data_IF_499407000332
#
_entry.id   IF_499407000332
#
_cell.length_a   1.000
_cell.length_b   1.000
_cell.length_c   1.000
_cell.angle_alpha   90.00
_cell.angle_beta   90.00
_cell.angle_gamma   90.00
#
_symmetry.space_group_name_H-M   'P 1'
#
loop_
_entity.id
_entity.type
_entity.pdbx_description
1 polymer ?
#
# COMPACT_ATOMS: atom_id res chain seq x y z
N UNK A 1 -3.54 16.89 -24.14
CA UNK A 1 -2.86 16.99 -23.26
C UNK A 1 -3.56 16.87 -21.87
N UNK A 2 -3.72 15.97 -21.74
CA UNK A 2 -4.55 15.72 -20.43
C UNK A 2 -3.88 16.26 -19.25
N UNK A 3 -4.52 17.09 -18.16
CA UNK A 3 -3.62 17.69 -16.90
C UNK A 3 -3.35 16.24 -15.62
N UNK A 4 -1.62 16.40 -15.49
CA UNK A 4 -1.66 15.85 -14.62
C UNK A 4 -1.93 16.48 -13.05
N UNK A 5 -2.26 17.10 -13.28
CA UNK A 5 -3.02 18.17 -12.19
C UNK A 5 -4.13 17.95 -11.13
N UNK A 6 -5.36 17.00 -11.70
CA UNK A 6 -6.01 16.67 -10.23
C UNK A 6 -6.53 15.18 -10.65
N UNK A 7 -5.28 13.99 -10.11
CA UNK A 7 -5.37 13.09 -9.30
C UNK A 7 -4.86 13.08 -7.64
N UNK A 8 -5.59 13.80 -7.18
CA UNK A 8 -5.34 14.19 -5.76
C UNK A 8 -6.27 13.18 -4.61
N UNK A 9 -5.09 12.47 -4.20
CA UNK A 9 -4.87 11.94 -2.99
C UNK A 9 -5.10 13.19 -2.26
N UNK A 10 -6.34 12.81 -1.08
CA UNK A 10 -6.45 13.59 0.33
C UNK A 10 -5.76 13.70 1.19
N UNK A 11 -5.52 14.48 1.76
CA UNK A 11 -4.49 14.52 3.55
C UNK A 11 -3.92 13.75 3.67
N UNK A 12 -2.68 13.34 3.72
CA UNK A 12 -2.19 12.21 4.26
C UNK A 12 -2.58 12.55 6.25
N UNK A 13 -3.27 11.40 6.55
CA UNK A 13 -3.88 11.08 7.87
C UNK A 13 -3.37 10.25 9.18
N UNK A 14 -3.34 9.85 10.32
CA UNK A 14 -2.98 9.24 10.94
C UNK A 14 -3.52 7.96 11.01
N UNK A 15 -3.33 6.99 11.06
CA UNK A 15 -4.29 5.48 11.13
C UNK A 15 -5.54 5.57 11.83
N UNK A 16 -6.73 5.81 11.72
CA UNK A 16 -8.02 5.39 12.00
C UNK A 16 -8.60 4.67 12.32
N UNK A 17 -9.71 3.74 12.90
CA UNK A 17 -10.24 2.55 12.87
C UNK A 17 -10.95 2.74 11.82
N UNK A 18 -11.53 3.41 11.03
CA UNK A 18 -11.83 2.58 9.34
C UNK A 18 -10.89 2.58 8.70
N UNK A 19 -9.94 3.43 8.59
CA UNK A 19 -8.52 2.34 7.79
C UNK A 19 -7.94 1.31 8.16
N UNK A 20 -7.83 1.16 9.24
CA UNK A 20 -7.35 0.15 9.79
C UNK A 20 -8.18 -1.22 9.55
N UNK A 21 -9.44 -1.04 10.11
CA UNK A 21 -10.40 -2.06 9.29
C UNK A 21 -10.44 -2.55 7.42
N UNK A 22 -10.21 -1.36 7.03
CA UNK A 22 -10.26 -1.65 5.59
C UNK A 22 -8.75 -2.65 4.85
N UNK A 23 -7.78 -2.11 5.79
CA UNK A 23 -6.20 -2.34 5.28
C UNK A 23 -6.52 -4.18 5.94
N UNK A 24 -6.98 -3.98 7.16
CA UNK A 24 -7.25 -5.55 7.58
C UNK A 24 -7.97 -6.10 6.83
N UNK A 25 -9.06 -5.98 6.34
CA UNK A 25 -9.72 -6.99 5.29
C UNK A 25 -9.12 -7.56 3.80
N UNK A 26 -8.03 -6.40 3.46
CA UNK A 26 -7.18 -6.81 2.82
C UNK A 26 -5.55 -7.17 2.93
N UNK A 27 -5.27 -7.43 4.52
CA UNK A 27 -4.06 -8.01 4.59
C UNK A 27 -3.73 -9.40 4.12
N UNK A 28 -4.39 -10.48 3.49
CA UNK A 28 -4.01 -11.43 3.54
C UNK A 28 -3.73 -11.43 1.89
N UNK A 29 -4.07 -10.39 1.20
CA UNK A 29 -3.91 -10.17 -0.11
C UNK A 29 -2.77 -9.08 -0.64
N UNK A 30 -2.49 -7.97 0.73
CA UNK A 30 -1.07 -7.85 0.55
C UNK A 30 0.20 -8.62 0.98
N UNK A 31 -0.37 -9.79 1.73
CA UNK A 31 0.50 -10.26 2.38
C UNK A 31 1.09 -11.61 1.19
N UNK A 32 0.25 -11.90 0.75
CA UNK A 32 0.53 -12.69 -0.81
C UNK A 32 1.12 -11.87 -1.64
N UNK A 33 0.45 -10.92 -2.25
CA UNK A 33 1.17 -10.20 -2.95
C UNK A 33 3.02 -9.79 -2.81
N UNK A 34 3.23 -9.45 -1.42
CA UNK A 34 4.69 -9.39 -1.07
C UNK A 34 4.86 -10.64 -1.04
N UNK A 35 4.86 -11.38 -1.13
CA UNK A 35 5.48 -12.97 -1.26
C UNK A 35 6.12 -13.36 -2.58
N UNK A 36 4.74 -12.94 -3.62
CA UNK A 36 5.37 -13.08 -4.91
C UNK A 36 5.92 -11.87 -5.27
N UNK A 37 6.14 -10.84 -5.35
CA UNK A 37 7.05 -9.55 -5.36
C UNK A 37 8.49 -10.22 -4.39
N UNK A 38 8.58 -11.12 -3.46
CA UNK A 38 9.75 -11.39 -3.40
C UNK A 38 10.43 -12.48 -3.87
N UNK A 39 9.36 -13.72 -3.94
CA UNK A 39 9.68 -14.74 -5.15
C UNK A 39 10.39 -14.38 -6.68
N UNK A 40 9.91 -13.29 -7.22
CA UNK A 40 10.10 -12.43 -8.43
C UNK A 40 11.22 -12.08 -8.21
N UNK A 41 11.47 -11.24 -7.18
CA UNK A 41 12.96 -10.71 -6.61
C UNK A 41 13.93 -11.54 -6.79
N UNK A 42 13.71 -12.95 -6.42
CA UNK A 42 14.88 -13.44 -6.20
C UNK A 42 15.04 -14.71 -7.25
N UNK A 43 14.33 -14.68 -8.15
CA UNK A 43 14.43 -15.17 -9.60
C UNK A 43 15.15 -14.71 -10.18
N UNK A 44 14.54 -12.93 -9.80
CA UNK A 44 15.60 -12.04 -11.08
C UNK A 44 16.78 -11.71 -10.52
N UNK A 45 17.02 -12.09 -9.51
CA UNK A 45 18.98 -11.40 -8.74
C UNK A 45 18.46 -9.87 -8.81
N UNK A 46 17.53 -9.13 -8.17
CA UNK A 46 17.19 -7.84 -8.05
C UNK A 46 17.74 -7.87 -6.27
N UNK A 47 17.71 -8.71 -5.34
CA UNK A 47 18.04 -8.30 -3.77
C UNK A 47 17.37 -7.38 -3.27
N UNK A 48 16.17 -6.87 -3.24
CA UNK A 48 15.61 -5.58 -3.24
C UNK A 48 14.56 -6.00 -1.88
N UNK A 49 13.75 -7.02 -2.08
CA UNK A 49 12.86 -7.46 -0.86
C UNK A 49 13.72 -8.30 -0.39
N UNK A 50 14.43 -9.11 -1.01
CA UNK A 50 15.62 -10.13 -0.04
C UNK A 50 15.48 -9.27 1.50
N UNK A 51 15.49 -8.38 2.01
CA UNK A 51 15.55 -7.71 3.29
C UNK A 51 13.97 -8.28 4.16
N UNK A 52 13.38 -8.43 3.89
CA UNK A 52 11.88 -8.62 4.22
C UNK A 52 11.36 -10.64 4.28
N UNK A 53 12.54 -10.96 5.44
CA UNK A 53 12.52 -11.98 5.55
C UNK A 53 11.33 -12.90 5.98
N UNK A 54 10.77 -12.39 6.85
CA UNK A 54 9.54 -12.69 7.64
C UNK A 54 8.24 -11.58 8.22
N UNK A 55 7.29 -11.04 7.43
CA UNK A 55 6.33 -10.10 7.82
C UNK A 55 5.88 -10.58 9.23
N UNK A 56 6.90 -9.53 10.24
CA UNK A 56 6.60 -10.00 11.25
C UNK A 56 5.53 -9.14 12.26
N UNK A 57 5.12 -8.10 11.36
CA UNK A 57 3.98 -6.79 11.86
C UNK A 57 3.22 -6.89 10.53
N UNK A 58 1.71 -5.85 10.97
CA UNK A 58 0.88 -5.24 9.87
C UNK A 58 0.18 -4.53 10.65
N UNK A 59 0.71 -3.03 10.38
CA UNK A 59 0.18 -2.16 11.43
C UNK A 59 0.59 -1.03 10.23
N UNK A 60 -1.07 -0.37 10.20
CA UNK A 60 -1.60 0.66 9.62
C UNK A 60 -0.37 1.84 10.34
N UNK A 61 0.04 3.03 9.52
CA UNK A 61 0.51 4.58 10.26
C UNK A 61 -0.04 5.40 10.14
N UNK A 62 0.18 5.94 8.45
CA UNK A 62 -0.38 6.82 7.76
C UNK A 62 -1.46 6.30 6.97
N UNK A 63 -2.79 6.81 6.20
CA UNK A 63 -3.17 6.94 5.31
C UNK A 63 -3.98 8.21 4.39
N UNK A 64 -4.17 8.04 3.69
CA UNK A 64 -5.20 8.92 2.87
C UNK A 64 -6.34 8.42 1.64
N UNK A 65 -7.13 8.88 1.77
CA UNK A 65 -8.37 8.58 1.00
C UNK A 65 -8.46 10.01 -0.43
N UNK A 66 -8.98 9.05 -1.67
CA UNK A 66 -9.15 9.72 -2.93
C UNK A 66 -11.10 8.84 -3.24
N UNK A 67 -11.99 10.19 -2.77
CA UNK A 67 -13.10 9.50 -3.71
C UNK A 67 -13.03 9.64 -5.35
N UNK A 68 -13.87 8.60 -5.94
CA UNK A 68 -13.85 8.08 -6.86
C UNK A 68 -15.62 7.56 -7.16
N UNK A 69 -15.97 7.57 -8.01
CA UNK A 69 -16.96 7.51 -8.87
C UNK A 69 -18.22 6.17 -8.33
N UNK A 70 -17.14 5.11 -8.02
CA UNK A 70 -17.85 4.03 -7.13
C UNK A 70 -17.27 3.50 -5.80
N UNK A 71 -16.46 4.34 -5.18
CA UNK A 71 -16.60 4.25 -3.99
C UNK A 71 -14.65 5.35 -3.25
N UNK A 72 -14.36 4.74 -2.87
CA UNK A 72 -12.99 5.43 -1.97
C UNK A 72 -11.72 4.69 -2.22
N UNK A 73 -10.70 5.03 -3.10
CA UNK A 73 -9.60 4.53 -2.83
C UNK A 73 -9.10 4.96 -1.48
N UNK A 74 -8.44 3.86 -0.40
CA UNK A 74 -7.50 4.37 0.42
C UNK A 74 -6.07 3.55 0.08
N UNK A 75 -5.33 5.00 0.58
CA UNK A 75 -3.90 4.33 0.24
C UNK A 75 -3.06 4.81 1.43
N UNK A 76 -2.46 3.33 1.91
CA UNK A 76 -1.85 3.29 3.28
C UNK A 76 -0.76 3.13 3.27
N UNK A 77 0.02 3.45 4.45
CA UNK A 77 1.35 3.34 4.42
C UNK A 77 1.53 2.32 5.77
N UNK A 78 2.10 0.87 5.79
CA UNK A 78 1.66 -0.18 6.77
C UNK A 78 3.03 -0.79 6.94
N UNK A 79 3.48 -0.64 8.03
CA UNK A 79 4.96 -1.45 8.59
C UNK A 79 4.21 -2.79 8.52
N UNK A 80 5.33 -3.59 8.16
CA UNK A 80 5.33 -4.53 7.35
C UNK A 80 6.25 -5.22 8.50
N UNK A 81 7.47 -4.36 8.70
CA UNK A 81 8.88 -4.93 9.93
C UNK A 81 9.29 -3.80 9.84
N UNK A 82 10.45 -4.12 11.42
CA UNK A 82 11.07 -3.32 12.02
C UNK A 82 11.10 -1.99 11.05
N UNK A 83 11.22 -0.89 11.18
CA UNK A 83 11.60 0.21 9.83
C UNK A 83 11.27 -0.06 8.93
N UNK A 84 10.32 -1.09 8.50
CA UNK A 84 9.74 -1.47 6.95
C UNK A 84 8.76 -1.22 6.76
N UNK A 85 8.10 -0.45 5.65
CA UNK A 85 6.96 0.15 5.56
C UNK A 85 6.94 -0.26 3.33
N UNK A 86 5.24 -0.61 3.01
CA UNK A 86 4.99 -0.72 2.16
C UNK A 86 3.53 -0.03 1.91
N UNK A 87 3.37 0.41 1.00
CA UNK A 87 2.35 1.38 0.49
C UNK A 87 1.49 0.47 -0.48
N UNK A 88 0.06 0.49 0.38
CA UNK A 88 -0.81 -0.29 -0.06
C UNK A 88 -1.78 0.34 -0.69
N UNK A 89 -2.92 0.06 -1.76
CA UNK A 89 -4.15 0.91 -2.20
C UNK A 89 -5.44 -0.13 -2.10
N UNK A 90 -5.91 -0.07 -1.26
CA UNK A 90 -6.85 -0.59 -1.34
C UNK A 90 -8.50 -0.02 -1.72
N UNK A 91 -9.47 -0.38 -2.70
CA UNK A 91 -10.93 0.33 -3.07
C UNK A 91 -11.84 -0.09 -2.33
N UNK A 92 -12.36 0.89 -1.43
CA UNK A 92 -13.99 0.52 -0.77
C UNK A 92 -15.17 1.00 -1.22
N UNK A 93 -15.82 -0.15 -1.69
CA UNK A 93 -17.18 0.19 -2.46
C UNK A 93 -17.94 0.61 -2.24
N UNK A 94 -19.39 1.42 -2.27
CA UNK A 94 -20.54 2.21 -1.44
C UNK A 94 -21.05 1.16 -1.04
N UNK A 95 -20.74 -0.19 -1.37
CA UNK A 95 -22.06 -1.43 -1.01
C UNK A 95 -21.08 -1.65 0.17
N UNK A 96 -20.08 -1.37 1.04
CA UNK A 96 -18.94 -1.92 1.68
C UNK A 96 -17.93 -2.97 1.64
N UNK A 97 -17.63 -3.42 0.18
CA UNK A 97 -16.69 -4.44 -0.12
C UNK A 97 -15.54 -3.61 -0.10
N UNK A 98 -14.36 -4.25 -0.15
CA UNK A 98 -12.92 -3.49 -0.13
C UNK A 98 -11.96 -4.64 -0.10
N UNK A 99 -11.61 -4.24 -1.53
CA UNK A 99 -10.56 -4.95 -2.35
C UNK A 99 -9.21 -4.17 -2.40
N UNK A 100 -8.45 -5.23 -2.35
CA UNK A 100 -7.12 -4.60 -2.91
C UNK A 100 -6.71 -4.54 -4.09
N UNK A 101 -5.86 -3.36 -4.28
CA UNK A 101 -5.97 -3.04 -6.08
C UNK A 101 -4.54 -3.51 -6.09
N UNK A 102 -3.34 -2.72 -5.52
CA UNK A 102 -1.76 -2.50 -5.76
C UNK A 102 -1.21 -2.29 -4.79
N UNK A 103 0.09 -2.63 -4.76
CA UNK A 103 1.02 -2.35 -3.84
C UNK A 103 1.87 -1.07 -4.97
N UNK A 104 2.61 0.07 -4.14
CA UNK A 104 3.36 0.78 -4.59
C UNK A 104 5.07 -0.02 -4.69
N UNK A 105 5.14 -0.22 -5.90
CA UNK A 105 6.41 -0.63 -6.42
C UNK A 105 7.46 0.19 -7.66
N UNK A 106 8.33 0.53 -7.17
CA UNK A 106 9.29 1.56 -7.94
C UNK A 106 10.09 0.13 -8.56
N UNK A 107 10.49 0.20 -9.72
CA UNK A 107 11.64 -1.08 -10.35
C UNK A 107 12.49 -1.21 -8.86
N UNK A 108 13.47 -0.25 -8.57
CA UNK A 108 14.26 -0.35 -7.81
C UNK A 108 14.02 -0.22 -6.26
N UNK A 109 12.70 -0.21 -5.74
CA UNK A 109 12.51 -0.06 -4.57
C UNK A 109 10.94 -0.22 -4.47
N UNK A 110 10.44 -1.69 -3.42
CA UNK A 110 9.05 -1.78 -3.11
C UNK A 110 8.91 -1.81 -1.62
N UNK A 111 9.98 -1.44 -0.84
CA UNK A 111 10.35 -1.32 0.63
C UNK A 111 10.39 0.51 1.17
N UNK A 112 9.59 1.21 1.83
CA UNK A 112 9.53 2.58 2.46
C UNK A 112 10.26 2.38 3.56
N UNK A 113 10.84 3.28 4.13
CA UNK A 113 11.18 4.24 5.31
C UNK A 113 9.86 4.41 6.15
N UNK A 114 9.81 4.68 7.66
CA UNK A 114 9.50 5.78 8.18
C UNK A 114 9.29 7.21 7.77
N UNK A 115 10.26 7.82 7.11
CA UNK A 115 10.19 9.02 6.83
C UNK A 115 9.79 9.77 5.57
N UNK A 116 9.77 8.52 4.84
CA UNK A 116 9.64 8.16 3.18
C UNK A 116 7.69 8.81 2.96
N UNK A 117 7.22 9.96 2.34
CA UNK A 117 5.97 10.60 2.69
C UNK A 117 4.99 9.10 1.55
N UNK A 118 3.80 8.74 1.68
CA UNK A 118 3.36 8.19 1.29
C UNK A 118 2.56 9.10 0.41
N UNK A 119 2.41 8.68 -1.12
CA UNK A 119 2.43 9.76 -2.10
C UNK A 119 1.32 8.91 -2.79
N UNK A 120 0.72 9.75 -4.02
CA UNK A 120 0.12 9.20 -4.44
C UNK A 120 -0.01 7.85 -5.72
N UNK A 121 -0.06 7.08 -6.15
CA UNK A 121 0.84 6.32 -7.32
C UNK A 121 -0.78 5.22 -7.95
N UNK A 122 -0.41 4.82 -9.00
CA UNK A 122 -1.50 4.08 -10.26
C UNK A 122 -0.92 3.41 -10.26
N UNK A 123 0.33 2.37 -10.33
CA UNK A 123 0.87 1.14 -10.46
C UNK A 123 0.05 0.27 -9.46
#
# INVERSE_FOLDING_TARGET
MSSEQHNAMGSVLPADEEAKAVFHEVKEQVVAQLHKLRHDDQVHGLHEIDKLDKISLFKLYEYAVEEVAYGWNYFGKIEVDDGKFVHARAHKYHDGRVEFYSLHTEPENSIWSRDDPLKYFTD
#
